data_IF_838247154461
#
_entry.id   IF_838247154461
#
_cell.length_a   1.000
_cell.length_b   1.000
_cell.length_c   1.000
_cell.angle_alpha   90.00
_cell.angle_beta   90.00
_cell.angle_gamma   90.00
#
_symmetry.space_group_name_H-M   'P 1'
#
loop_
_entity.id
_entity.type
_entity.pdbx_description
1 polymer ?
#
# COMPACT_ATOMS: atom_id res chain seq x y z
N UNK A 1 12.55 13.56 14.12
CA UNK A 1 12.97 15.02 12.99
C UNK A 1 11.71 14.97 12.10
N UNK A 2 11.82 16.86 12.15
CA UNK A 2 11.49 17.34 11.22
C UNK A 2 12.16 17.00 9.84
N UNK A 3 13.27 17.60 9.93
CA UNK A 3 13.74 17.41 8.69
C UNK A 3 14.75 16.16 7.51
N UNK A 4 14.93 15.10 8.46
CA UNK A 4 14.58 14.08 7.85
C UNK A 4 13.74 13.57 7.24
N UNK A 5 12.37 14.03 7.77
CA UNK A 5 10.93 13.50 7.37
C UNK A 5 11.30 14.72 5.74
N UNK A 6 11.71 15.45 5.71
CA UNK A 6 11.59 16.51 4.63
C UNK A 6 12.32 16.26 3.38
N UNK A 7 13.59 15.49 3.71
CA UNK A 7 14.72 14.98 3.09
C UNK A 7 13.79 13.55 2.31
N UNK A 8 13.80 13.13 3.25
CA UNK A 8 13.18 11.26 2.87
C UNK A 8 11.92 11.78 2.24
N UNK A 9 11.04 12.47 2.01
CA UNK A 9 9.91 12.64 0.90
C UNK A 9 10.01 13.48 -0.53
N UNK A 10 11.20 14.10 -0.16
CA UNK A 10 11.95 14.56 -1.48
C UNK A 10 12.95 13.65 -2.25
N UNK A 11 13.58 12.95 -1.74
CA UNK A 11 14.04 11.86 -2.33
C UNK A 11 13.09 10.69 -2.97
N UNK A 12 11.92 10.42 -2.40
CA UNK A 12 11.24 9.64 -2.89
C UNK A 12 10.16 9.82 -3.92
N UNK A 13 9.98 11.85 -4.03
CA UNK A 13 9.31 12.16 -5.19
C UNK A 13 10.13 12.24 -6.32
N UNK A 14 11.83 12.69 -6.13
CA UNK A 14 12.51 12.53 -7.04
C UNK A 14 12.93 10.99 -7.54
N UNK A 15 12.83 10.51 -6.80
CA UNK A 15 12.95 8.64 -7.51
C UNK A 15 11.25 8.45 -8.04
N UNK A 16 10.43 8.85 -7.79
CA UNK A 16 8.92 8.68 -8.28
C UNK A 16 8.99 9.25 -9.18
N UNK A 17 9.73 10.38 -9.66
CA UNK A 17 9.37 11.22 -11.32
C UNK A 17 10.35 10.04 -12.08
N UNK A 18 11.63 10.05 -11.48
CA UNK A 18 13.01 9.25 -12.31
C UNK A 18 12.12 7.95 -12.96
N UNK A 19 11.45 6.61 -12.24
CA UNK A 19 11.08 5.66 -12.75
C UNK A 19 9.99 5.88 -13.61
N UNK A 20 9.02 7.42 -13.26
CA UNK A 20 7.94 6.97 -13.98
C UNK A 20 8.82 7.32 -15.18
N UNK A 21 9.31 7.90 -15.51
CA UNK A 21 10.04 8.55 -17.14
C UNK A 21 10.74 7.53 -17.82
N UNK A 22 11.52 6.70 -16.96
CA UNK A 22 12.43 5.74 -17.24
C UNK A 22 11.86 3.88 -17.45
N UNK A 23 10.38 3.89 -16.91
CA UNK A 23 9.82 2.80 -16.52
C UNK A 23 8.87 2.57 -16.92
N UNK A 24 8.04 3.43 -17.08
CA UNK A 24 6.50 4.16 -17.54
C UNK A 24 6.07 3.83 -16.06
N UNK A 25 4.26 4.96 -16.21
CA UNK A 25 3.88 5.10 -14.87
C UNK A 25 3.23 3.39 -14.05
N UNK A 26 3.10 2.55 -15.47
CA UNK A 26 2.41 1.04 -14.30
C UNK A 26 3.66 0.66 -14.18
N UNK A 27 4.86 0.29 -13.90
CA UNK A 27 5.87 -0.24 -13.80
C UNK A 27 6.03 -0.84 -11.92
N UNK A 28 5.83 -1.73 -11.96
CA UNK A 28 5.71 -2.43 -10.48
C UNK A 28 6.96 -1.73 -9.66
N UNK A 29 7.75 -1.15 -9.97
CA UNK A 29 9.41 0.12 -9.10
C UNK A 29 8.15 1.55 -8.80
N UNK A 30 7.53 2.03 -9.72
CA UNK A 30 6.67 2.61 -8.93
C UNK A 30 5.59 2.44 -8.36
N UNK A 31 4.69 1.22 -7.52
CA UNK A 31 3.97 1.18 -7.22
C UNK A 31 4.79 0.94 -5.86
N UNK A 32 6.02 0.16 -5.71
CA UNK A 32 7.16 0.50 -4.64
C UNK A 32 7.52 1.74 -4.18
N UNK A 33 7.63 2.90 -4.85
CA UNK A 33 7.71 4.09 -4.75
C UNK A 33 6.52 4.79 -3.89
N UNK A 34 5.50 4.71 -4.53
CA UNK A 34 4.09 5.44 -4.03
C UNK A 34 3.91 4.47 -2.65
N UNK A 35 3.99 3.22 -2.80
CA UNK A 35 3.29 2.54 -1.30
C UNK A 35 4.50 3.39 -0.25
N UNK A 36 5.79 3.86 -0.22
CA UNK A 36 7.03 4.15 0.63
C UNK A 36 6.43 5.34 0.84
N UNK A 37 6.27 6.03 -0.08
CA UNK A 37 5.83 7.63 0.09
C UNK A 37 4.69 7.91 0.70
N UNK A 38 3.89 6.90 0.24
CA UNK A 38 2.38 6.78 1.61
C UNK A 38 2.40 6.43 2.62
N UNK A 39 3.40 4.93 3.26
CA UNK A 39 3.81 5.09 4.39
C UNK A 39 4.40 6.01 5.55
N UNK A 40 5.64 6.84 4.42
CA UNK A 40 6.23 8.21 4.91
C UNK A 40 4.79 8.98 5.39
N UNK A 41 4.09 9.52 4.52
CA UNK A 41 2.67 10.35 4.97
C UNK A 41 2.18 9.86 5.96
N UNK A 42 1.43 8.64 5.92
CA UNK A 42 0.75 7.74 7.30
C UNK A 42 1.64 8.33 8.71
N UNK A 43 2.80 8.04 8.62
CA UNK A 43 3.78 7.69 9.73
C UNK A 43 3.76 9.79 10.36
N UNK A 44 3.65 10.44 9.37
CA UNK A 44 3.06 11.62 9.97
C UNK A 44 1.75 12.25 10.31
N UNK A 45 0.73 11.38 10.13
CA UNK A 45 -0.22 11.77 10.39
C UNK A 45 -0.99 12.36 9.14
N UNK A 46 -0.50 12.49 8.02
CA UNK A 46 -0.63 13.06 6.47
C UNK A 46 -1.71 12.13 5.93
N UNK A 47 -2.81 11.04 6.35
CA UNK A 47 -3.55 10.30 5.89
C UNK A 47 -4.24 10.60 4.76
N UNK A 48 -4.47 11.62 4.56
CA UNK A 48 -5.39 12.52 3.10
C UNK A 48 -4.11 12.40 1.65
N UNK A 49 -3.14 12.79 2.03
CA UNK A 49 -2.09 12.55 0.96
C UNK A 49 -1.38 11.04 1.01
N UNK A 50 -1.64 10.42 1.75
CA UNK A 50 -1.08 8.59 1.67
C UNK A 50 -2.30 7.99 0.89
N UNK A 51 -3.06 8.26 1.24
CA UNK A 51 -4.53 7.25 0.53
C UNK A 51 -4.21 7.31 -0.97
N UNK A 52 -4.25 8.34 -1.81
CA UNK A 52 -4.35 8.40 -3.37
C UNK A 52 -3.18 7.32 -4.03
N UNK A 53 -1.99 8.03 -3.04
CA UNK A 53 -0.54 6.92 -3.43
C UNK A 53 -0.73 5.38 -3.35
N UNK A 54 -1.15 5.29 -2.38
CA UNK A 54 -1.53 3.48 -1.56
C UNK A 54 -2.86 2.90 -2.88
N UNK A 55 -3.47 4.00 -2.95
CA UNK A 55 -5.03 3.80 -4.52
C UNK A 55 -3.93 2.98 -5.43
N UNK A 56 -3.30 4.26 -6.01
CA UNK A 56 -2.61 4.21 -7.17
C UNK A 56 -1.42 2.98 -7.58
N UNK A 57 -0.74 2.42 -6.36
CA UNK A 57 -0.09 1.33 -6.30
C UNK A 57 -0.66 0.21 -6.11
N UNK A 58 -1.87 0.12 -5.61
CA UNK A 58 -3.00 -0.90 -5.59
C UNK A 58 -3.22 -1.31 -7.01
N UNK A 59 -3.81 -0.31 -7.86
CA UNK A 59 -3.60 0.02 -9.14
C UNK A 59 -2.73 -0.90 -9.90
N UNK A 60 -1.77 -0.33 -9.86
CA UNK A 60 -0.56 -0.76 -11.06
C UNK A 60 -0.19 -2.87 -10.49
N UNK A 61 -0.30 -2.60 -9.00
CA UNK A 61 0.14 -4.01 -8.60
C UNK A 61 -0.78 -5.16 -9.17
N UNK A 62 -2.02 -4.71 -9.31
CA UNK A 62 -3.09 -5.41 -9.74
C UNK A 62 -3.10 -6.02 -11.30
N UNK A 63 -3.01 -4.31 -12.22
CA UNK A 63 -2.72 -4.48 -13.21
C UNK A 63 -1.66 -5.96 -13.78
N UNK A 64 -0.37 -5.50 -13.06
CA UNK A 64 0.67 -6.48 -13.49
C UNK A 64 0.70 -7.58 -12.97
N UNK A 65 0.20 -7.78 -11.52
CA UNK A 65 0.79 -9.09 -10.92
C UNK A 65 -0.39 -9.93 -11.08
N UNK A 66 -2.27 -9.28 -11.62
CA UNK A 66 -3.36 -9.76 -11.48
C UNK A 66 -3.82 -9.53 -9.85
N UNK A 67 -5.13 -9.32 -9.85
CA UNK A 67 -5.78 -9.25 -8.30
C UNK A 67 -5.35 -10.03 -7.24
N UNK A 68 -5.16 -11.26 -7.89
CA UNK A 68 -5.15 -12.24 -6.35
C UNK A 68 -3.38 -12.50 -5.91
N UNK A 69 -2.38 -11.95 -5.99
CA UNK A 69 -1.67 -11.64 -5.85
C UNK A 69 -1.21 -11.41 -4.92
N UNK A 70 -0.22 -12.18 -3.80
CA UNK A 70 0.16 -11.64 -2.13
C UNK A 70 0.23 -10.41 -2.48
N UNK A 71 1.62 -9.80 -3.24
CA UNK A 71 2.09 -8.12 -2.98
C UNK A 71 0.55 -7.67 -3.34
N UNK A 72 -0.82 -7.96 -4.06
CA UNK A 72 -2.08 -7.16 -3.87
C UNK A 72 -2.59 -6.88 -2.94
N UNK A 73 -2.50 -8.32 -1.73
CA UNK A 73 -2.96 -8.48 -0.28
C UNK A 73 -2.26 -7.41 0.75
N UNK A 74 -0.96 -7.31 0.20
CA UNK A 74 -0.22 -6.66 1.19
C UNK A 74 -0.21 -5.25 0.97
N UNK A 75 -0.14 -4.77 -0.21
CA UNK A 75 -0.90 -3.42 -0.63
C UNK A 75 -2.43 -2.62 -0.18
N UNK A 76 -2.98 -3.81 -0.06
CA UNK A 76 -4.86 -3.85 0.62
C UNK A 76 -4.55 -3.50 2.02
N UNK A 77 -3.78 -4.72 2.92
CA UNK A 77 -3.68 -4.46 4.49
C UNK A 77 -2.87 -2.78 4.48
N UNK A 78 -2.22 -2.34 3.78
CA UNK A 78 -1.70 -0.92 3.87
C UNK A 78 -2.32 0.18 3.81
N UNK A 79 -3.34 0.02 2.85
CA UNK A 79 -4.95 0.84 2.37
C UNK A 79 -5.33 0.88 3.49
N UNK A 80 -5.58 -0.54 4.20
CA UNK A 80 -7.00 -0.88 5.48
C UNK A 80 -6.35 0.37 6.87
N UNK A 81 -4.89 -0.27 7.06
CA UNK A 81 -4.52 0.89 7.84
C UNK A 81 -4.61 1.93 8.08
N UNK A 82 -4.34 2.93 6.74
CA UNK A 82 -4.34 4.22 6.45
C UNK A 82 -6.08 4.64 6.67
N UNK A 83 -7.03 3.85 5.96
CA UNK A 83 -8.45 4.14 6.39
C UNK A 83 -8.56 3.98 7.57
N UNK A 84 -8.07 3.19 8.56
CA UNK A 84 -8.25 2.99 10.21
C UNK A 84 -7.86 4.38 11.03
N UNK A 85 -7.17 4.73 10.50
CA UNK A 85 -6.72 6.23 10.87
C UNK A 85 -7.48 7.28 10.78
N UNK A 86 -8.16 7.10 9.71
CA UNK A 86 -9.32 8.32 9.61
C UNK A 86 -10.61 7.97 9.56
N UNK A 87 -10.84 6.46 10.61
CA UNK A 87 -11.79 6.27 10.57
C UNK A 87 -13.48 5.82 9.82
N UNK A 88 -12.18 5.31 8.89
CA UNK A 88 -13.40 4.42 7.59
C UNK A 88 -13.66 3.44 7.53
N UNK A 89 -14.20 2.91 8.41
CA UNK A 89 -14.38 1.32 8.89
C UNK A 89 -14.70 0.44 7.86
N UNK A 90 -15.82 1.04 6.75
CA UNK A 90 -16.51 0.40 5.95
C UNK A 90 -15.29 -0.36 4.30
N UNK A 91 -14.48 0.53 4.66
CA UNK A 91 -12.99 0.97 3.56
C UNK A 91 -11.96 -0.07 4.13
N UNK A 92 -11.91 -0.01 5.40
CA UNK A 92 -11.21 -1.40 6.24
C UNK A 92 -11.63 -2.71 6.04
N UNK A 93 -12.87 -2.51 6.36
CA UNK A 93 -13.28 -4.32 6.53
C UNK A 93 -13.79 -4.95 4.61
N UNK A 94 -13.73 -4.02 4.08
CA UNK A 94 -13.33 -4.17 2.56
C UNK A 94 -12.18 -4.95 2.13
N UNK A 95 -11.02 -3.53 2.53
CA UNK A 95 -9.75 -4.14 2.28
C UNK A 95 -9.25 -5.23 2.90
N UNK A 96 -9.17 -5.11 3.96
CA UNK A 96 -9.02 -6.98 5.11
C UNK A 96 -9.54 -8.31 4.61
N UNK A 97 -10.85 -8.01 4.16
CA UNK A 97 -11.47 -9.01 3.85
C UNK A 97 -11.20 -9.89 2.63
N UNK A 98 -10.67 -8.97 1.86
CA UNK A 98 -10.01 -9.02 0.24
C UNK A 98 -8.83 -9.48 0.31
N UNK A 99 -7.61 -8.96 1.49
CA UNK A 99 -6.42 -9.28 1.55
C UNK A 99 -6.44 -10.75 2.32
N UNK A 100 -7.18 -11.29 3.24
CA UNK A 100 -7.50 -11.98 3.71
C UNK A 100 -7.52 -13.40 2.69
N UNK A 101 -8.63 -13.13 1.73
CA UNK A 101 -9.54 -13.64 1.00
C UNK A 101 -7.88 -14.72 0.05
N UNK A 102 -6.86 -13.49 -0.35
CA UNK A 102 -5.67 -13.58 -0.95
C UNK A 102 -4.85 -14.53 -0.49
N UNK A 103 -4.78 -14.29 0.60
CA UNK A 103 -3.85 -15.14 1.59
C UNK A 103 -3.98 -16.57 1.60
N UNK A 104 -5.48 -16.59 2.27
CA UNK A 104 -5.74 -17.84 2.13
C UNK A 104 -5.26 -18.63 1.31
N UNK A 105 -6.01 -18.03 0.33
CA UNK A 105 -5.98 -18.77 -1.18
C UNK A 105 -4.52 -19.13 -1.82
N UNK A 106 -3.83 -18.57 -1.05
CA UNK A 106 -2.43 -18.54 -1.98
C UNK A 106 -1.21 -19.06 -0.60
N UNK A 107 -1.40 -18.83 0.31
CA UNK A 107 -0.29 -19.00 1.38
C UNK A 107 -0.93 -20.09 2.20
N UNK A 108 -2.05 -20.58 2.14
CA UNK A 108 -2.59 -21.26 3.16
C UNK A 108 -3.39 -20.57 4.58
N UNK A 109 -4.14 -21.06 4.88
CA UNK A 109 -4.86 -20.49 6.59
C UNK A 109 -4.01 -20.29 7.79
N UNK A 110 -3.07 -20.82 8.02
CA UNK A 110 -1.85 -21.14 8.48
C UNK A 110 -0.33 -19.93 8.34
N UNK A 111 -0.69 -19.55 7.44
CA UNK A 111 0.26 -18.25 7.21
C UNK A 111 0.33 -17.31 7.70
N UNK A 112 1.36 -16.79 8.57
CA UNK A 112 1.22 -15.56 9.14
C UNK A 112 1.01 -14.45 8.46
N UNK A 113 0.62 -14.10 7.42
CA UNK A 113 -0.30 -13.06 6.82
C UNK A 113 -1.32 -12.91 6.70
N UNK A 114 -1.77 -13.97 7.21
CA UNK A 114 -3.49 -14.44 7.58
C UNK A 114 -3.90 -14.11 8.70
N UNK A 115 -2.98 -14.60 9.59
CA UNK A 115 -2.98 -14.31 11.28
C UNK A 115 -3.21 -12.97 11.31
N UNK A 116 -2.09 -12.03 10.86
CA UNK A 116 -1.69 -10.46 10.79
C UNK A 116 -3.16 -9.82 10.17
N UNK A 117 -3.58 -10.37 9.01
CA UNK A 117 -4.27 -10.01 8.69
C UNK A 117 -6.00 -9.76 9.42
N UNK A 118 -6.27 -11.10 9.76
CA UNK A 118 -7.25 -11.70 11.15
C UNK A 118 -7.27 -10.94 12.07
N UNK A 119 -6.29 -10.46 12.50
CA UNK A 119 -5.84 -9.51 13.89
C UNK A 119 -6.33 -8.22 14.00
N UNK A 120 -6.06 -7.76 12.54
CA UNK A 120 -6.71 -6.44 12.17
C UNK A 120 -7.98 -5.96 11.15
N UNK A 121 -8.68 -7.40 11.31
CA UNK A 121 -10.13 -6.68 10.79
C UNK A 121 -11.22 -6.78 12.40
#
# INVERSE_FOLDING_TARGET
DQNKYKEAAHLLNDALAIREKTLGKDHPAVAATLNNLAVLYGKRGKHKEAEPLCKRALEIREKVLGKFHPDVAKQLNNLALLCQNQGKYEEVEYYYRRALEIYENKLGADDPNVAKTKNNL
#
